data_IF_845436642695
#
_entry.id   IF_845436642695
#
_cell.length_a   1.000
_cell.length_b   1.000
_cell.length_c   1.000
_cell.angle_alpha   90.00
_cell.angle_beta   90.00
_cell.angle_gamma   90.00
#
_symmetry.space_group_name_H-M   'P 1'
#
loop_
_entity.id
_entity.type
_entity.pdbx_description
1 polymer ?
#
# COMPACT_ATOMS: atom_id res chain seq x y z
N UNK A 1 -56.05 -37.05 16.03
CA UNK A 1 -56.62 -37.86 14.90
C UNK A 1 -57.13 -37.08 13.98
N UNK A 2 -56.56 -37.61 12.56
CA UNK A 2 -56.86 -36.36 11.20
C UNK A 2 -57.57 -34.95 10.52
N UNK A 3 -57.01 -34.49 10.01
CA UNK A 3 -56.33 -34.84 8.36
C UNK A 3 -55.97 -33.45 8.27
N UNK A 4 -54.99 -33.04 7.57
CA UNK A 4 -54.83 -32.18 6.38
C UNK A 4 -56.03 -32.35 5.03
N UNK A 5 -56.04 -30.71 4.81
CA UNK A 5 -56.29 -30.52 3.37
C UNK A 5 -57.07 -29.16 2.95
N UNK A 6 -56.68 -28.32 2.69
CA UNK A 6 -56.44 -27.76 1.01
C UNK A 6 -56.75 -26.23 0.90
N UNK A 7 -56.01 -25.36 0.24
CA UNK A 7 -56.57 -24.74 -1.09
C UNK A 7 -56.88 -23.00 -0.84
N UNK A 8 -56.32 -22.34 -1.65
CA UNK A 8 -56.56 -21.59 -2.86
C UNK A 8 -57.12 -20.07 -1.69
N UNK A 9 -55.57 -19.67 -1.90
CA UNK A 9 -55.39 -18.09 -1.42
C UNK A 9 -54.76 -17.43 -2.36
N UNK A 10 -55.20 -17.94 -3.13
CA UNK A 10 -55.00 -16.58 -4.61
C UNK A 10 -56.32 -15.57 -4.00
N UNK A 11 -55.99 -13.91 -3.39
CA UNK A 11 -56.42 -12.85 -4.32
C UNK A 11 -56.29 -12.23 -3.02
N UNK A 12 -55.31 -11.20 -3.91
CA UNK A 12 -55.34 -9.95 -3.23
C UNK A 12 -54.47 -9.09 -4.28
N UNK A 13 -55.37 -8.69 -5.68
CA UNK A 13 -55.01 -7.84 -5.96
C UNK A 13 -55.12 -6.34 -5.68
N UNK A 14 -54.47 -5.42 -5.84
CA UNK A 14 -54.11 -4.34 -6.12
C UNK A 14 -53.06 -3.45 -5.62
N UNK A 15 -52.90 -2.09 -6.57
CA UNK A 15 -51.73 -0.84 -6.35
C UNK A 15 -50.79 -0.73 -6.15
N UNK A 16 -50.07 -0.80 -7.38
CA UNK A 16 -49.02 0.28 -8.39
C UNK A 16 -48.68 1.20 -7.20
N UNK A 17 -47.70 0.62 -6.34
CA UNK A 17 -46.59 1.87 -5.99
C UNK A 17 -45.04 1.87 -6.40
N UNK A 18 -45.08 2.66 -7.15
CA UNK A 18 -43.46 3.65 -7.65
C UNK A 18 -42.47 2.69 -7.14
N UNK A 19 -41.44 2.32 -8.56
CA UNK A 19 -40.54 2.41 -8.72
C UNK A 19 -39.48 3.82 -8.02
N UNK A 20 -39.34 3.02 -6.73
CA UNK A 20 -37.79 3.33 -6.27
C UNK A 20 -36.93 2.41 -6.28
N UNK A 21 -36.23 2.85 -7.57
CA UNK A 21 -35.04 2.27 -7.64
C UNK A 21 -33.87 2.58 -6.55
N UNK A 22 -33.88 2.04 -5.75
CA UNK A 22 -32.74 1.72 -4.75
C UNK A 22 -31.53 1.80 -5.51
N UNK A 23 -30.97 2.19 -6.55
CA UNK A 23 -29.88 2.06 -7.38
C UNK A 23 -28.88 1.37 -6.11
N UNK A 24 -28.19 0.40 -6.02
CA UNK A 24 -27.64 -0.21 -5.27
C UNK A 24 -26.44 0.43 -6.18
N UNK A 25 -25.73 1.61 -5.04
CA UNK A 25 -24.75 1.95 -5.28
C UNK A 25 -23.71 1.12 -4.65
N UNK A 26 -23.45 -0.13 -5.31
CA UNK A 26 -21.95 -0.63 -4.70
C UNK A 26 -21.01 -0.08 -5.41
N UNK A 27 -20.81 0.71 -4.50
CA UNK A 27 -19.22 1.70 -4.14
C UNK A 27 -18.41 0.22 -4.42
N UNK A 28 -17.92 0.77 -6.02
CA UNK A 28 -16.73 0.57 -6.87
C UNK A 28 -15.41 0.20 -6.03
N UNK A 29 -14.98 -0.64 -5.65
CA UNK A 29 -13.90 -0.14 -4.87
C UNK A 29 -12.63 0.88 -5.90
N UNK A 30 -12.27 1.97 -5.40
CA UNK A 30 -11.01 2.73 -6.16
C UNK A 30 -10.40 1.29 -5.92
N UNK A 31 -9.40 1.45 -7.17
CA UNK A 31 -8.06 0.64 -7.30
C UNK A 31 -7.31 1.22 -6.21
N UNK A 32 -6.84 0.37 -5.45
CA UNK A 32 -6.00 0.86 -4.06
C UNK A 32 -4.53 0.51 -4.75
N UNK A 33 -4.03 1.55 -4.71
CA UNK A 33 -2.46 1.05 -5.58
C UNK A 33 -1.94 0.04 -4.69
N UNK A 34 -1.82 -1.11 -4.96
CA UNK A 34 -1.32 -2.45 -4.70
C UNK A 34 0.22 -2.03 -4.04
N UNK A 35 0.88 -1.87 -3.48
CA UNK A 35 2.19 -1.69 -2.82
C UNK A 35 2.83 -3.49 -2.58
N UNK A 36 3.75 -3.71 -3.64
CA UNK A 36 4.17 -4.81 -3.94
C UNK A 36 5.67 -4.90 -3.84
N UNK A 37 6.25 -5.85 -3.21
CA UNK A 37 7.72 -6.25 -2.90
C UNK A 37 8.25 -6.28 -4.73
N UNK A 38 9.35 -5.47 -4.64
CA UNK A 38 10.25 -5.76 -5.77
C UNK A 38 11.72 -6.06 -5.72
N UNK A 39 11.79 -5.76 -4.41
CA UNK A 39 13.35 -6.38 -4.33
C UNK A 39 13.33 -7.15 -2.70
N UNK A 40 14.36 -8.11 -3.06
CA UNK A 40 13.98 -9.13 -1.49
C UNK A 40 15.69 -9.19 -1.22
N UNK A 41 16.16 -9.06 -0.72
CA UNK A 41 17.09 -9.47 0.37
C UNK A 41 17.13 -10.99 1.59
N UNK A 42 18.00 -11.54 1.01
CA UNK A 42 18.22 -12.81 2.23
C UNK A 42 19.35 -12.57 3.28
N UNK A 43 18.88 -12.00 4.54
CA UNK A 43 19.86 -11.87 5.70
C UNK A 43 20.94 -12.41 5.79
N UNK A 44 22.05 -12.12 5.75
CA UNK A 44 23.25 -13.28 5.64
C UNK A 44 23.83 -13.14 7.05
N UNK A 45 25.05 -13.96 7.56
CA UNK A 45 24.98 -14.33 8.81
C UNK A 45 25.99 -13.43 9.43
N UNK A 46 25.50 -13.11 10.82
CA UNK A 46 25.91 -11.21 11.43
C UNK A 46 25.60 -10.13 10.07
N UNK A 47 25.17 -10.24 9.57
CA UNK A 47 24.24 -8.60 9.23
C UNK A 47 23.13 -8.31 10.37
N UNK A 48 22.75 -7.08 10.01
CA UNK A 48 21.92 -6.37 11.10
C UNK A 48 20.77 -5.26 9.66
N UNK A 49 19.58 -4.76 10.55
CA UNK A 49 18.86 -4.28 9.40
C UNK A 49 19.43 -2.53 9.37
N UNK A 50 20.43 -2.27 10.11
CA UNK A 50 21.50 -0.88 9.88
C UNK A 50 22.04 -1.05 8.86
N UNK A 51 22.81 -2.06 8.25
CA UNK A 51 23.97 -2.53 7.12
C UNK A 51 23.15 -3.17 6.16
N UNK A 52 21.86 -3.54 6.53
CA UNK A 52 21.21 -3.78 5.21
C UNK A 52 20.38 -2.38 4.79
N UNK A 53 20.04 -1.66 5.66
CA UNK A 53 19.47 -0.43 5.25
C UNK A 53 20.47 0.56 5.05
N UNK A 54 21.67 0.55 5.22
CA UNK A 54 22.81 0.85 4.61
C UNK A 54 22.70 0.37 2.78
N UNK A 55 23.04 -0.70 2.48
CA UNK A 55 23.16 -1.07 1.22
C UNK A 55 22.63 -0.56 0.29
N UNK A 56 21.03 -0.97 0.86
CA UNK A 56 19.73 0.11 0.23
C UNK A 56 19.37 1.14 0.02
N UNK A 57 20.27 1.67 1.38
CA UNK A 57 20.37 3.34 2.06
C UNK A 57 18.76 3.65 1.75
N UNK A 58 18.15 2.73 2.47
CA UNK A 58 16.71 2.98 3.42
C UNK A 58 17.29 3.00 4.93
N UNK A 59 16.32 3.12 5.91
CA UNK A 59 16.45 3.15 7.26
C UNK A 59 16.20 1.65 8.15
N UNK A 60 16.58 1.61 9.08
CA UNK A 60 16.26 0.22 9.99
C UNK A 60 14.61 0.63 10.02
N UNK A 61 14.15 1.80 10.44
CA UNK A 61 12.87 1.97 10.74
C UNK A 61 11.85 1.56 10.05
N UNK A 62 12.15 2.08 8.43
CA UNK A 62 11.60 1.84 7.18
C UNK A 62 11.45 0.37 7.22
N UNK A 63 12.73 -0.51 7.04
CA UNK A 63 12.57 -2.15 7.07
C UNK A 63 11.95 -2.73 7.97
N UNK A 64 11.64 -1.86 9.24
CA UNK A 64 11.30 -2.61 9.95
C UNK A 64 9.75 -2.61 9.86
N UNK A 65 8.99 -1.51 9.42
CA UNK A 65 7.55 -0.94 9.18
C UNK A 65 7.51 -2.28 7.90
N UNK A 66 8.28 -2.36 6.65
CA UNK A 66 7.84 -2.84 6.20
C UNK A 66 7.43 -4.66 5.66
N UNK A 67 8.66 -4.98 6.49
CA UNK A 67 8.73 -6.48 6.70
C UNK A 67 8.22 -6.64 8.32
N UNK A 68 7.22 -6.13 8.87
CA UNK A 68 6.48 -6.61 10.34
C UNK A 68 7.89 -6.56 11.19
N UNK A 69 8.57 -6.74 11.34
CA UNK A 69 9.45 -6.59 12.32
C UNK A 69 9.50 -5.80 13.51
N UNK A 70 9.19 -6.32 15.15
CA UNK A 70 8.23 -5.59 15.68
C UNK A 70 10.02 -5.43 16.78
N UNK A 71 10.78 -6.04 16.56
CA UNK A 71 12.58 -5.66 17.01
C UNK A 71 13.25 -5.56 16.09
N UNK A 72 14.06 -4.13 15.48
CA UNK A 72 15.55 -4.61 14.72
C UNK A 72 16.34 -5.59 14.86
N UNK A 73 17.21 -5.77 16.03
CA UNK A 73 17.42 -6.68 17.14
C UNK A 73 17.28 -7.93 16.57
N UNK A 74 16.34 -8.48 15.86
CA UNK A 74 15.79 -9.76 15.88
C UNK A 74 15.44 -9.85 13.76
N UNK A 75 16.88 -10.38 13.51
CA UNK A 75 16.74 -10.99 12.31
C UNK A 75 17.28 -12.21 12.44
N UNK A 76 17.40 -13.16 11.47
CA UNK A 76 17.86 -14.35 11.65
C UNK A 76 18.69 -14.67 10.47
N UNK A 77 20.01 -15.15 9.80
CA UNK A 77 20.47 -15.43 8.76
C UNK A 77 19.23 -16.46 8.25
N UNK A 78 19.18 -15.94 6.22
CA UNK A 78 18.35 -16.83 5.69
C UNK A 78 16.55 -16.00 5.61
N UNK A 79 16.88 -15.26 6.80
CA UNK A 79 15.28 -14.48 6.79
C UNK A 79 15.01 -13.87 5.13
N UNK A 80 14.10 -13.80 4.54
CA UNK A 80 13.92 -12.67 3.75
C UNK A 80 12.87 -11.43 4.21
N UNK A 81 13.82 -10.47 3.39
CA UNK A 81 13.48 -9.04 4.29
C UNK A 81 12.87 -8.61 2.59
N UNK A 82 11.73 -8.10 1.91
CA UNK A 82 11.42 -7.18 1.82
C UNK A 82 12.47 -5.43 1.72
N UNK A 83 13.40 -5.35 0.99
CA UNK A 83 13.93 -3.95 0.72
C UNK A 83 13.68 -2.87 -0.13
N UNK A 84 12.87 -3.16 -1.41
CA UNK A 84 12.28 -2.30 -2.11
C UNK A 84 10.77 -2.58 -2.21
N UNK A 85 9.62 -1.65 -2.40
CA UNK A 85 8.50 -1.59 -3.15
C UNK A 85 8.35 -1.29 -4.07
N UNK A 86 7.58 -1.24 -4.79
CA UNK A 86 6.62 -0.79 -5.98
C UNK A 86 5.14 -0.68 -5.58
N UNK A 87 4.64 0.42 -6.39
CA UNK A 87 3.02 0.58 -6.37
C UNK A 87 2.33 0.34 -7.89
N UNK A 88 1.82 -0.51 -7.93
CA UNK A 88 1.01 -0.55 -9.20
C UNK A 88 -0.24 0.59 -9.46
N UNK A 89 0.12 1.95 -9.95
CA UNK A 89 -0.51 3.25 -9.97
C UNK A 89 0.17 4.07 -9.92
N UNK A 90 0.87 4.68 -10.79
CA UNK A 90 2.07 5.89 -10.33
C UNK A 90 1.79 6.86 -10.47
N UNK A 91 1.82 7.33 -8.86
CA UNK A 91 0.92 8.35 -7.89
C UNK A 91 1.78 10.03 -8.21
N UNK A 92 1.44 10.55 -8.47
CA UNK A 92 2.59 11.63 -8.30
C UNK A 92 2.89 12.64 -7.47
N UNK A 93 3.40 13.04 -7.05
CA UNK A 93 3.63 14.23 -5.38
C UNK A 93 4.62 15.29 -6.06
N UNK A 94 3.66 16.71 -5.89
CA UNK A 94 4.28 17.61 -5.38
C UNK A 94 5.04 18.26 -4.26
N UNK A 95 6.45 18.50 -4.08
CA UNK A 95 7.11 18.58 -3.42
C UNK A 95 6.49 20.11 -3.00
N UNK A 96 6.28 19.97 -1.48
CA UNK A 96 6.36 21.26 -0.56
C UNK A 96 7.33 21.88 0.46
N UNK A 97 7.35 23.20 0.88
CA UNK A 97 7.97 23.80 1.26
C UNK A 97 8.13 22.91 2.56
N UNK A 98 9.78 22.70 2.53
CA UNK A 98 10.12 22.15 3.93
C UNK A 98 10.26 20.24 3.63
N UNK A 99 9.26 19.86 2.76
CA UNK A 99 9.56 18.91 2.46
C UNK A 99 11.71 18.52 2.34
N UNK A 100 11.34 16.83 2.78
CA UNK A 100 12.87 16.19 2.32
C UNK A 100 12.14 15.12 1.38
N UNK A 101 13.21 14.14 0.41
CA UNK A 101 12.97 13.24 0.16
C UNK A 101 12.95 12.19 1.15
N UNK A 102 13.07 12.53 2.44
CA UNK A 102 13.01 11.09 3.24
C UNK A 102 11.78 11.42 3.65
N UNK A 103 11.22 12.49 3.85
CA UNK A 103 9.29 13.08 4.67
C UNK A 103 8.95 12.25 3.96
N UNK A 104 8.78 12.24 2.17
CA UNK A 104 8.02 12.24 0.86
C UNK A 104 7.78 10.54 0.96
N UNK A 105 9.53 10.05 0.94
CA UNK A 105 9.64 8.31 0.89
C UNK A 105 9.02 7.73 1.75
N UNK A 106 9.50 8.49 2.92
CA UNK A 106 8.50 7.50 4.13
C UNK A 106 7.28 7.61 4.14
N UNK A 107 6.14 8.45 3.87
CA UNK A 107 4.52 8.96 3.78
C UNK A 107 4.03 7.79 2.57
N UNK A 108 5.47 7.83 1.65
CA UNK A 108 4.33 6.49 0.74
C UNK A 108 4.95 4.94 0.95
N UNK A 109 5.69 4.51 2.09
CA UNK A 109 6.19 3.54 2.19
C UNK A 109 7.33 3.17 0.63
N UNK A 110 8.02 4.01 0.43
CA UNK A 110 9.15 4.02 -0.46
C UNK A 110 10.67 4.21 0.02
N UNK A 111 11.53 3.58 -0.69
CA UNK A 111 12.95 3.93 -0.24
C UNK A 111 13.29 5.29 -0.63
N UNK A 112 14.03 6.12 -0.24
CA UNK A 112 14.60 7.27 -0.89
C UNK A 112 15.62 7.17 -1.63
N UNK A 113 16.25 6.08 -2.17
CA UNK A 113 16.68 5.72 -3.65
C UNK A 113 16.02 4.91 -4.15
N UNK A 114 15.02 3.98 -3.92
CA UNK A 114 13.81 4.19 -5.06
C UNK A 114 13.09 5.16 -5.46
N UNK A 115 12.68 6.23 -4.88
CA UNK A 115 12.03 7.01 -5.18
C UNK A 115 13.42 8.46 -5.79
N UNK A 116 14.66 8.28 -5.48
CA UNK A 116 15.43 9.20 -6.01
C UNK A 116 15.66 8.58 -7.65
N UNK A 117 16.23 7.38 -7.79
CA UNK A 117 16.45 6.50 -8.95
C UNK A 117 15.07 6.73 -9.80
N UNK A 118 14.04 6.50 -9.49
CA UNK A 118 12.65 6.34 -10.23
C UNK A 118 12.49 8.03 -10.59
N UNK A 119 12.91 9.27 -10.06
CA UNK A 119 12.85 10.48 -10.47
C UNK A 119 13.92 10.74 -11.14
N UNK A 120 14.80 10.11 -11.37
CA UNK A 120 16.40 11.04 -12.09
C UNK A 120 16.99 11.58 -10.86
N UNK A 121 16.86 11.47 -9.52
CA UNK A 121 17.45 12.32 -8.31
C UNK A 121 18.68 11.88 -8.34
N UNK A 122 20.16 12.89 -8.79
CA UNK A 122 21.40 12.08 -7.90
C UNK A 122 22.20 12.69 -6.75
N UNK A 123 21.06 13.73 -6.30
CA UNK A 123 21.32 14.34 -4.78
C UNK A 123 20.40 14.07 -3.97
N UNK A 124 20.27 13.51 -3.42
CA UNK A 124 18.90 12.74 -2.30
C UNK A 124 18.81 13.91 -1.80
N UNK A 125 19.37 15.15 -1.14
CA UNK A 125 19.61 15.79 0.02
C UNK A 125 19.00 17.55 -0.83
N UNK A 126 18.74 17.69 -2.34
CA UNK A 126 18.28 18.51 -2.98
C UNK A 126 17.15 18.02 -3.95
N UNK A 127 16.02 18.71 -2.97
CA UNK A 127 15.09 18.79 -4.00
C UNK A 127 14.02 20.07 -3.94
N UNK A 128 13.37 20.73 -4.79
CA UNK A 128 12.90 21.89 -4.50
C UNK A 128 11.09 21.77 -4.67
N UNK A 129 10.87 23.13 -4.12
CA UNK A 129 9.78 22.93 -3.86
C UNK A 129 8.41 23.29 -5.40
N UNK A 130 7.64 22.62 -5.71
CA UNK A 130 6.87 22.98 -7.16
C UNK A 130 7.71 21.47 -7.62
N UNK A 131 8.65 20.69 -7.71
CA UNK A 131 9.30 19.67 -7.92
C UNK A 131 8.29 18.72 -8.39
N UNK A 132 7.84 18.04 -9.47
CA UNK A 132 6.82 16.54 -9.26
C UNK A 132 7.67 15.57 -8.98
N UNK A 133 7.36 14.13 -8.19
CA UNK A 133 7.37 13.58 -7.83
C UNK A 133 6.87 12.27 -8.34
N UNK A 134 7.39 10.87 -9.03
CA UNK A 134 6.52 10.07 -9.32
C UNK A 134 6.59 9.27 -8.27
N UNK A 135 6.07 8.61 -7.89
CA UNK A 135 5.82 7.75 -6.84
C UNK A 135 6.00 6.50 -7.14
N UNK A 136 6.86 5.61 -6.72
CA UNK A 136 7.52 4.22 -7.66
C UNK A 136 6.17 3.30 -7.14
#
# INVERSE_FOLDING_TARGET
MLTQGSKRWRKWLAAVVLLTLVTGFSVVPIAQASTYCTQWHTVQRGENLFRIGLRYGTTVSYLQSLNGIPNANRIYAGQLLCVSTGSVGGTTYTVQWGDTLYKIARRYGVSIWTLANYNNITNINRIYAGQVLYIP
#
